data_IF_465470473005
#
_entry.id   IF_465470473005
#
_cell.length_a   1.000
_cell.length_b   1.000
_cell.length_c   1.000
_cell.angle_alpha   90.00
_cell.angle_beta   90.00
_cell.angle_gamma   90.00
#
_symmetry.space_group_name_H-M   'P 1'
#
loop_
_entity.id
_entity.type
_entity.pdbx_description
1 polymer ?
#
# COMPACT_ATOMS: atom_id res chain seq x y z
N UNK A 1 17.16 -50.77 88.40
CA UNK A 1 16.24 -50.45 87.97
C UNK A 1 16.44 -51.55 86.43
N UNK A 2 17.57 -53.00 86.80
CA UNK A 2 16.60 -54.07 85.42
C UNK A 2 15.94 -54.99 86.39
N UNK A 3 15.53 -55.44 87.23
CA UNK A 3 14.51 -55.82 87.69
C UNK A 3 13.35 -55.73 87.11
N UNK A 4 12.62 -54.13 86.26
CA UNK A 4 11.28 -54.49 85.47
C UNK A 4 11.66 -54.23 84.51
N UNK A 5 12.69 -54.78 83.71
CA UNK A 5 12.67 -55.41 82.06
C UNK A 5 12.45 -56.64 81.85
N UNK A 6 12.50 -57.45 82.88
CA UNK A 6 12.74 -58.55 83.16
C UNK A 6 11.16 -59.36 83.00
N UNK A 7 10.12 -58.83 83.41
CA UNK A 7 9.04 -59.07 83.50
C UNK A 7 8.06 -59.17 82.23
N UNK A 8 7.92 -58.97 81.50
CA UNK A 8 7.70 -57.80 80.23
C UNK A 8 7.50 -59.09 79.20
N UNK A 9 6.52 -59.68 79.31
CA UNK A 9 5.86 -60.76 78.39
C UNK A 9 5.85 -59.96 76.93
N UNK A 10 6.87 -60.22 76.29
CA UNK A 10 7.42 -59.66 74.95
C UNK A 10 6.13 -58.87 73.59
N UNK A 11 5.38 -60.44 73.81
CA UNK A 11 3.54 -59.69 73.44
C UNK A 11 3.11 -58.89 74.07
N UNK A 12 3.13 -58.34 74.87
CA UNK A 12 2.39 -57.15 75.69
C UNK A 12 3.49 -56.30 74.99
N UNK A 13 4.22 -55.94 75.02
CA UNK A 13 5.34 -54.69 74.35
C UNK A 13 4.93 -54.49 72.75
N UNK A 14 5.51 -55.69 72.10
CA UNK A 14 4.95 -55.91 70.58
C UNK A 14 3.25 -55.33 70.51
N UNK A 15 2.42 -55.08 71.38
CA UNK A 15 1.04 -55.32 70.78
C UNK A 15 1.11 -53.48 71.63
N UNK A 16 1.52 -53.03 72.36
CA UNK A 16 1.84 -51.26 72.66
C UNK A 16 2.31 -50.93 71.37
N UNK A 17 3.55 -51.19 70.89
CA UNK A 17 4.71 -50.82 69.72
C UNK A 17 3.88 -50.72 68.62
N UNK A 18 2.68 -51.78 68.51
CA UNK A 18 2.26 -51.78 67.22
C UNK A 18 1.41 -50.80 67.27
N UNK A 19 0.05 -50.72 68.25
CA UNK A 19 -0.71 -49.64 68.16
C UNK A 19 -0.25 -48.18 68.08
N UNK A 20 0.63 -48.15 69.18
CA UNK A 20 1.86 -46.82 68.63
C UNK A 20 2.15 -46.30 67.58
N UNK A 21 2.32 -47.50 66.84
CA UNK A 21 2.71 -47.36 65.19
C UNK A 21 1.87 -46.75 64.64
N UNK A 22 0.53 -47.92 64.60
CA UNK A 22 -1.10 -47.40 63.56
C UNK A 22 -1.23 -46.04 64.02
N UNK A 23 -1.09 -45.14 65.59
CA UNK A 23 -1.73 -43.98 65.60
C UNK A 23 -0.57 -42.99 65.08
N UNK A 24 0.74 -43.23 64.95
CA UNK A 24 1.30 -42.42 64.38
C UNK A 24 1.42 -42.51 63.10
N UNK A 25 1.03 -43.53 62.37
CA UNK A 25 1.07 -43.49 60.75
C UNK A 25 -0.37 -42.46 60.58
N UNK A 26 -1.19 -42.80 61.02
CA UNK A 26 -2.42 -42.37 61.35
C UNK A 26 -2.24 -40.56 61.07
N UNK A 27 -1.37 -40.17 62.29
CA UNK A 27 -1.85 -38.94 62.25
C UNK A 27 -0.47 -38.36 61.21
N UNK A 28 0.27 -38.99 60.74
CA UNK A 28 1.27 -38.54 59.96
C UNK A 28 0.22 -38.49 58.37
N UNK A 29 -0.34 -39.56 58.38
CA UNK A 29 -1.40 -39.44 57.00
C UNK A 29 -2.24 -38.03 56.89
N UNK A 30 -3.04 -38.28 58.38
CA UNK A 30 -3.93 -36.88 58.43
C UNK A 30 -3.15 -35.75 58.03
N UNK A 31 -1.80 -35.32 58.69
CA UNK A 31 -1.19 -33.97 58.80
C UNK A 31 -0.61 -33.92 57.12
N UNK A 32 -0.16 -35.10 56.56
CA UNK A 32 0.13 -35.28 54.68
C UNK A 32 -0.76 -34.82 54.45
N UNK A 33 -1.80 -35.14 54.51
CA UNK A 33 -3.04 -34.79 53.69
C UNK A 33 -3.84 -33.48 53.92
N UNK A 34 -3.32 -33.23 55.12
CA UNK A 34 -3.55 -31.44 55.40
C UNK A 34 -2.96 -30.63 54.75
N UNK A 35 -1.54 -30.75 55.09
CA UNK A 35 -0.91 -30.11 54.09
C UNK A 35 -0.57 -30.32 52.62
N UNK A 36 -0.83 -31.04 52.00
CA UNK A 36 -1.29 -31.50 50.43
C UNK A 36 -2.66 -30.71 50.06
N UNK A 37 -3.62 -30.81 50.46
CA UNK A 37 -4.54 -30.05 50.74
C UNK A 37 -4.48 -28.44 50.58
N UNK A 38 -3.24 -27.94 51.50
CA UNK A 38 -3.29 -26.77 51.62
C UNK A 38 -2.21 -26.66 50.21
N UNK A 39 -1.49 -27.05 49.95
CA UNK A 39 -0.62 -26.70 48.82
C UNK A 39 -1.04 -26.96 47.57
N UNK A 40 -1.88 -27.99 47.02
CA UNK A 40 -2.67 -28.00 46.45
C UNK A 40 -3.52 -26.77 45.86
N UNK A 41 -4.15 -26.02 47.00
CA UNK A 41 -5.38 -25.64 47.40
C UNK A 41 -4.54 -24.33 46.30
N UNK A 42 -3.36 -23.80 47.11
CA UNK A 42 -2.34 -22.82 46.98
C UNK A 42 -2.20 -22.48 45.34
N UNK A 43 -1.59 -23.92 44.76
CA UNK A 43 -0.87 -23.91 43.38
C UNK A 43 -2.34 -23.54 42.12
N UNK A 44 -3.47 -24.19 42.98
CA UNK A 44 -4.88 -24.38 42.16
C UNK A 44 -5.51 -22.57 42.22
N UNK A 45 -5.36 -22.15 43.35
CA UNK A 45 -5.33 -20.52 43.33
C UNK A 45 -4.45 -19.95 42.75
N UNK A 46 -3.06 -20.35 42.63
CA UNK A 46 -2.17 -19.47 42.00
C UNK A 46 -2.26 -19.74 40.24
N UNK A 47 -2.86 -20.79 40.01
CA UNK A 47 -2.94 -21.07 38.36
C UNK A 47 -4.26 -20.41 37.98
N UNK A 48 -5.21 -20.34 38.47
CA UNK A 48 -6.77 -19.56 38.18
C UNK A 48 -6.60 -18.41 38.48
N UNK A 49 -5.70 -17.71 39.28
CA UNK A 49 -5.63 -16.03 39.00
C UNK A 49 -4.71 -16.28 38.15
N UNK A 50 -3.48 -16.55 37.57
CA UNK A 50 -2.72 -16.63 36.21
C UNK A 50 -3.46 -16.49 35.03
N UNK A 51 -4.54 -17.85 35.14
CA UNK A 51 -5.55 -18.01 34.10
C UNK A 51 -6.67 -17.02 33.91
N UNK A 52 -7.21 -16.22 34.90
CA UNK A 52 -7.95 -14.86 34.54
C UNK A 52 -7.35 -13.97 34.26
N UNK A 53 -5.76 -13.74 34.66
CA UNK A 53 -5.37 -12.78 34.20
C UNK A 53 -4.93 -12.52 32.69
N UNK A 54 -4.37 -13.56 32.35
CA UNK A 54 -4.19 -13.86 30.59
C UNK A 54 -5.98 -14.47 29.66
N UNK A 55 -6.82 -14.61 30.41
CA UNK A 55 -7.98 -14.40 29.81
C UNK A 55 -8.55 -12.90 29.66
N UNK A 56 -7.77 -12.06 30.75
CA UNK A 56 -8.16 -10.50 30.68
C UNK A 56 -7.58 -9.78 29.62
N UNK A 57 -5.97 -10.39 30.07
CA UNK A 57 -5.28 -9.73 28.38
C UNK A 57 -5.50 -10.11 27.21
N UNK A 58 -5.84 -11.26 26.90
CA UNK A 58 -6.83 -11.84 25.89
C UNK A 58 -7.90 -11.38 25.30
N UNK A 59 -8.87 -11.01 26.50
CA UNK A 59 -10.09 -10.38 25.94
C UNK A 59 -9.64 -8.78 25.71
N UNK A 60 -8.58 -8.05 26.83
CA UNK A 60 -7.96 -6.54 25.94
C UNK A 60 -7.47 -6.60 24.74
N UNK A 61 -6.43 -7.51 24.52
CA UNK A 61 -6.06 -7.76 23.07
C UNK A 61 -7.43 -7.39 22.14
N UNK A 62 -7.70 -8.45 22.00
CA UNK A 62 -9.22 -8.67 21.56
C UNK A 62 -9.86 -7.51 21.12
N UNK A 63 -10.19 -7.13 22.04
CA UNK A 63 -11.05 -5.65 21.94
C UNK A 63 -10.57 -4.73 21.28
N UNK A 64 -8.85 -4.38 21.86
CA UNK A 64 -8.24 -3.53 20.72
C UNK A 64 -7.96 -3.79 19.43
N UNK A 65 -7.61 -5.16 18.72
CA UNK A 65 -7.67 -5.48 17.66
C UNK A 65 -9.45 -4.91 17.24
N UNK A 66 -10.06 -5.23 17.94
CA UNK A 66 -11.47 -5.12 17.30
C UNK A 66 -11.87 -3.45 17.10
N UNK A 67 -11.82 -2.50 17.61
CA UNK A 67 -11.60 -1.35 17.95
C UNK A 67 -10.80 -0.84 16.89
N UNK A 68 -9.47 -1.01 16.68
CA UNK A 68 -8.48 -0.41 15.95
C UNK A 68 -8.78 -1.06 14.48
N UNK A 69 -9.68 -2.47 14.47
CA UNK A 69 -10.10 -2.70 12.68
C UNK A 69 -11.29 -1.95 12.63
N UNK A 70 -12.14 -1.50 13.56
CA UNK A 70 -13.30 -1.31 13.22
C UNK A 70 -12.93 0.57 13.22
N UNK A 71 -12.38 1.08 13.91
CA UNK A 71 -11.90 2.36 13.17
C UNK A 71 -10.76 2.41 12.36
N UNK A 72 -9.94 1.97 11.64
CA UNK A 72 -8.99 1.98 10.74
C UNK A 72 -10.19 1.60 9.12
N UNK A 73 -11.00 0.69 9.68
CA UNK A 73 -11.78 0.74 8.62
C UNK A 73 -13.08 2.00 7.89
N UNK A 74 -13.25 2.53 9.32
CA UNK A 74 -13.68 3.64 9.05
C UNK A 74 -13.09 4.89 8.37
N UNK A 75 -12.14 4.93 9.07
CA UNK A 75 -11.08 6.25 8.31
C UNK A 75 -11.12 6.10 7.27
N UNK A 76 -10.46 4.65 6.50
CA UNK A 76 -10.12 4.25 5.58
C UNK A 76 -11.79 4.78 4.51
N UNK A 77 -12.59 4.10 4.69
CA UNK A 77 -13.71 4.32 4.12
C UNK A 77 -14.15 6.00 4.28
N UNK A 78 -13.52 6.48 5.00
CA UNK A 78 -14.27 8.33 4.53
C UNK A 78 -13.04 9.02 3.49
N UNK A 79 -11.72 8.22 3.46
CA UNK A 79 -10.44 8.35 3.12
C UNK A 79 -11.11 7.94 1.86
N UNK A 80 -11.17 7.12 1.33
CA UNK A 80 -11.80 6.37 0.08
C UNK A 80 -12.99 7.35 -0.52
N UNK A 81 -13.91 7.31 -0.07
CA UNK A 81 -14.95 8.60 -0.26
C UNK A 81 -14.66 9.51 -1.07
N UNK A 82 -13.27 10.14 0.16
CA UNK A 82 -13.06 11.86 -0.56
C UNK A 82 -12.03 11.59 -1.88
N UNK A 83 -11.07 10.42 -1.72
CA UNK A 83 -10.43 10.32 -2.69
C UNK A 83 -10.95 9.64 -4.49
N UNK A 84 -11.61 8.83 -4.54
CA UNK A 84 -12.54 8.63 -5.58
C UNK A 84 -12.79 9.53 -6.44
N UNK A 85 -13.81 10.25 -5.88
CA UNK A 85 -14.13 11.47 -6.85
C UNK A 85 -13.08 12.06 -7.30
N UNK A 86 -11.95 12.16 -6.97
CA UNK A 86 -10.94 13.41 -7.12
C UNK A 86 -10.05 12.38 -7.72
N UNK A 87 -9.82 11.05 -7.96
CA UNK A 87 -9.26 10.32 -8.90
C UNK A 87 -9.69 10.26 -9.82
N UNK A 88 -11.54 9.86 -10.19
CA UNK A 88 -12.14 10.38 -11.65
C UNK A 88 -12.47 12.14 -11.87
N UNK A 89 -12.49 12.75 -11.44
CA UNK A 89 -11.90 13.90 -11.96
C UNK A 89 -10.47 14.37 -12.12
N UNK A 90 -9.60 13.41 -12.00
CA UNK A 90 -7.94 13.75 -12.43
C UNK A 90 -8.10 12.60 -13.46
N UNK A 91 -8.76 11.42 -13.55
CA UNK A 91 -9.13 11.31 -15.15
C UNK A 91 -9.62 11.66 -16.02
N UNK A 92 -10.90 12.31 -15.65
CA UNK A 92 -11.39 13.45 -16.39
C UNK A 92 -10.57 14.41 -17.31
N UNK A 93 -9.53 14.82 -16.26
CA UNK A 93 -8.79 15.75 -16.83
C UNK A 93 -7.57 15.26 -17.80
N UNK A 94 -6.93 13.74 -17.76
CA UNK A 94 -6.40 13.07 -18.71
C UNK A 94 -7.48 12.65 -19.95
N UNK A 95 -8.09 12.66 -20.12
CA UNK A 95 -9.51 12.71 -21.31
C UNK A 95 -9.46 14.08 -22.33
N UNK A 96 -9.59 15.01 -21.31
CA UNK A 96 -9.12 16.38 -21.73
C UNK A 96 -8.06 16.79 -22.34
N UNK A 97 -6.79 16.30 -21.79
CA UNK A 97 -5.72 16.76 -22.34
C UNK A 97 -5.81 15.49 -23.61
N UNK A 98 -6.17 14.90 -23.65
CA UNK A 98 -5.97 14.17 -24.67
C UNK A 98 -7.43 14.15 -26.17
N UNK A 99 -8.31 14.88 -25.50
CA UNK A 99 -9.22 15.44 -26.28
C UNK A 99 -9.01 16.81 -27.09
N UNK A 100 -7.76 17.37 -26.25
CA UNK A 100 -7.13 18.46 -26.77
C UNK A 100 -6.52 18.62 -27.91
N UNK A 101 -5.70 17.37 -27.97
CA UNK A 101 -4.68 16.98 -29.30
C UNK A 101 -5.39 17.58 -30.45
N UNK A 102 -4.29 18.02 -31.16
CA UNK A 102 -5.43 18.48 -32.55
C UNK A 102 -5.49 17.86 -33.59
N UNK A 103 -6.71 17.70 -33.89
CA UNK A 103 -6.51 16.55 -35.36
C UNK A 103 -6.08 16.37 -36.59
N UNK A 104 -4.97 16.89 -36.79
CA UNK A 104 -4.07 17.25 -37.89
C UNK A 104 -2.89 16.85 -37.43
N UNK A 105 -2.61 16.82 -36.16
CA UNK A 105 -1.14 16.85 -35.45
C UNK A 105 -1.26 15.01 -35.02
N UNK A 106 -2.50 14.48 -34.63
CA UNK A 106 -2.96 13.51 -34.47
C UNK A 106 -3.12 12.28 -35.26
N UNK A 107 -3.67 12.82 -36.05
CA UNK A 107 -3.12 12.11 -38.00
C UNK A 107 -2.19 11.61 -38.31
N UNK A 108 -1.32 13.27 -38.50
CA UNK A 108 0.22 13.25 -38.75
C UNK A 108 0.87 12.20 -38.04
N UNK A 109 0.76 11.90 -36.33
CA UNK A 109 1.53 11.31 -35.96
C UNK A 109 1.17 9.26 -35.67
N UNK A 110 -0.06 9.07 -36.26
CA UNK A 110 -0.92 8.00 -36.53
C UNK A 110 -0.51 7.27 -37.68
N UNK A 111 -0.40 8.00 -38.84
CA UNK A 111 -0.76 7.35 -39.94
C UNK A 111 0.53 7.27 -40.67
N UNK A 112 1.76 8.64 -40.71
CA UNK A 112 2.70 9.03 -41.07
C UNK A 112 3.65 8.02 -40.38
N UNK A 113 4.70 7.91 -41.07
CA UNK A 113 6.58 7.17 -40.55
C UNK A 113 7.19 8.47 -40.65
N UNK A 114 8.22 8.50 -39.92
CA UNK A 114 9.35 8.91 -39.30
C UNK A 114 9.61 9.74 -41.03
N UNK A 115 9.80 8.76 -42.08
CA UNK A 115 10.27 9.53 -42.99
C UNK A 115 9.47 10.25 -43.93
N UNK A 116 8.25 10.11 -43.97
CA UNK A 116 7.29 10.84 -44.56
C UNK A 116 6.71 11.84 -43.94
N UNK A 117 6.83 12.05 -42.61
CA UNK A 117 6.43 13.68 -41.79
C UNK A 117 7.43 14.48 -42.17
N UNK A 118 7.39 14.88 -43.35
CA UNK A 118 8.27 16.53 -43.86
C UNK A 118 7.10 16.97 -44.75
N UNK A 119 7.39 18.51 -44.24
CA UNK A 119 6.72 19.57 -45.04
C UNK A 119 5.98 19.28 -46.69
N UNK A 120 6.53 18.83 -47.31
CA UNK A 120 6.12 18.21 -49.10
C UNK A 120 4.71 17.57 -48.77
N UNK A 121 5.18 16.29 -48.04
CA UNK A 121 4.21 15.13 -47.96
C UNK A 121 3.17 15.78 -47.03
N UNK A 122 3.06 16.68 -45.97
CA UNK A 122 1.89 17.22 -45.94
C UNK A 122 1.14 18.09 -46.92
N UNK A 123 1.92 19.09 -47.03
CA UNK A 123 1.17 20.25 -48.09
C UNK A 123 0.66 19.60 -49.49
N UNK A 124 1.01 18.21 -49.22
CA UNK A 124 0.21 17.51 -50.50
C UNK A 124 -1.35 16.81 -49.95
N UNK A 125 -1.62 16.75 -49.02
CA UNK A 125 -2.69 16.56 -47.84
C UNK A 125 -3.67 17.42 -47.45
N UNK A 126 -4.67 17.46 -47.12
CA UNK A 126 -5.25 17.82 -46.07
C UNK A 126 -4.88 18.44 -45.09
N UNK A 127 -3.88 17.73 -44.25
CA UNK A 127 -3.46 17.94 -42.83
C UNK A 127 -2.86 19.05 -42.81
N UNK A 128 -1.67 19.58 -44.12
CA UNK A 128 -0.96 20.59 -43.69
C UNK A 128 -2.01 22.12 -44.09
N UNK A 129 -3.33 21.59 -44.55
CA UNK A 129 -3.41 23.31 -44.89
C UNK A 129 -4.57 23.31 -43.28
N UNK A 130 -4.95 22.44 -42.93
CA UNK A 130 -5.40 22.10 -41.48
C UNK A 130 -4.18 22.94 -40.36
N UNK A 131 -3.13 22.58 -40.34
CA UNK A 131 -1.48 22.56 -40.02
C UNK A 131 -1.49 24.39 -40.08
N UNK A 132 -1.17 24.14 -40.92
CA UNK A 132 -1.39 25.70 -41.27
C UNK A 132 -2.24 26.75 -40.54
N UNK A 133 -3.07 26.34 -39.82
CA UNK A 133 -4.09 27.43 -39.58
C UNK A 133 -4.13 27.26 -37.81
N UNK A 134 -3.40 26.30 -37.11
CA UNK A 134 -3.19 25.73 -36.37
C UNK A 134 -2.36 26.84 -35.61
N UNK A 135 -2.57 27.69 -34.52
CA UNK A 135 -1.53 28.38 -33.37
C UNK A 135 -1.26 27.59 -31.95
N UNK A 136 0.10 27.48 -32.14
CA UNK A 136 -0.04 25.98 -31.04
C UNK A 136 0.24 27.02 -29.38
N UNK A 137 0.38 27.98 -29.02
CA UNK A 137 -0.50 28.59 -28.03
C UNK A 137 -1.94 28.45 -27.68
N UNK A 138 -2.87 29.07 -28.25
CA UNK A 138 -3.81 28.86 -27.74
C UNK A 138 -4.60 28.01 -28.11
N UNK A 139 -4.21 26.86 -28.88
CA UNK A 139 -4.61 25.57 -29.25
C UNK A 139 -4.32 24.68 -28.11
N UNK A 140 -3.09 24.47 -27.56
CA UNK A 140 -2.68 24.16 -26.46
C UNK A 140 -3.17 24.96 -25.24
N UNK A 141 -4.19 25.72 -25.00
CA UNK A 141 -4.68 26.75 -23.43
C UNK A 141 -5.50 25.38 -23.10
N UNK A 142 -6.35 24.46 -24.08
CA UNK A 142 -7.03 23.50 -22.68
C UNK A 142 -6.36 22.50 -21.85
N UNK A 143 -4.89 22.07 -22.52
CA UNK A 143 -4.07 21.48 -21.60
C UNK A 143 -3.48 22.04 -20.61
N UNK A 144 -2.82 23.37 -20.85
CA UNK A 144 -2.31 23.63 -19.90
C UNK A 144 -3.32 23.93 -18.30
N UNK A 145 -4.73 24.28 -19.32
CA UNK A 145 -5.52 24.44 -18.05
C UNK A 145 -6.22 23.21 -17.16
N UNK A 146 -5.75 21.82 -18.02
CA UNK A 146 -5.83 20.98 -17.37
C UNK A 146 -4.58 20.23 -16.35
N UNK A 147 -3.69 20.49 -16.49
CA UNK A 147 -2.44 20.91 -16.17
C UNK A 147 -2.49 21.28 -14.37
N UNK A 148 -3.38 22.28 -14.73
CA UNK A 148 -3.35 23.18 -13.56
C UNK A 148 -4.63 22.34 -12.45
N UNK A 149 -5.47 21.76 -13.15
CA UNK A 149 -6.43 21.01 -12.39
C UNK A 149 -6.14 19.77 -11.89
N UNK A 150 -5.10 19.04 -12.52
CA UNK A 150 -3.98 18.39 -11.66
C UNK A 150 -3.19 18.36 -10.63
N UNK A 151 -2.79 19.71 -10.68
CA UNK A 151 -2.02 20.70 -9.56
C UNK A 151 -3.30 20.17 -8.31
N UNK A 152 -4.03 20.81 -8.42
CA UNK A 152 -5.16 20.79 -7.23
C UNK A 152 -5.82 20.17 -7.14
N UNK A 153 -5.44 18.44 -7.31
CA UNK A 153 -5.66 17.11 -6.80
C UNK A 153 -4.47 16.65 -6.48
N UNK A 154 -3.32 17.19 -6.46
CA UNK A 154 -2.37 16.83 -6.15
C UNK A 154 -2.14 16.43 -4.35
N UNK A 155 -2.69 16.08 -3.66
CA UNK A 155 -2.86 16.15 -2.00
C UNK A 155 -3.77 15.12 -1.72
N UNK A 156 -4.59 14.64 -2.64
CA UNK A 156 -5.26 13.53 -3.03
C UNK A 156 -4.76 12.19 -3.54
N UNK A 157 -3.92 12.46 -4.33
CA UNK A 157 -3.66 11.61 -5.32
C UNK A 157 -2.01 10.69 -5.04
N UNK A 158 -1.31 9.96 -5.69
CA UNK A 158 0.00 9.90 -5.38
C UNK A 158 0.94 10.70 -6.52
N UNK A 159 1.99 10.64 -5.74
CA UNK A 159 3.43 11.60 -6.23
C UNK A 159 3.51 10.99 -7.67
N UNK A 160 3.57 9.46 -8.23
CA UNK A 160 3.62 8.34 -8.84
C UNK A 160 2.57 8.92 -10.24
N UNK A 161 1.33 9.15 -9.54
CA UNK A 161 0.34 9.47 -10.41
C UNK A 161 0.21 10.60 -10.73
N UNK A 162 0.57 11.99 -9.85
CA UNK A 162 0.67 13.19 -10.46
C UNK A 162 1.88 13.38 -11.35
N UNK A 163 3.00 12.74 -11.57
CA UNK A 163 4.12 12.81 -12.29
C UNK A 163 4.01 12.32 -13.67
N UNK A 164 3.01 10.91 -13.65
CA UNK A 164 2.54 10.49 -14.99
C UNK A 164 1.63 11.60 -15.66
N UNK A 165 0.55 12.17 -14.94
CA UNK A 165 -0.22 13.38 -15.53
C UNK A 165 0.72 14.62 -16.22
N UNK A 166 1.68 15.13 -15.55
CA UNK A 166 2.51 16.02 -16.30
C UNK A 166 3.20 15.21 -17.19
N UNK A 167 3.69 14.27 -16.87
CA UNK A 167 4.55 14.39 -18.25
C UNK A 167 3.89 13.50 -19.54
N UNK A 168 2.29 13.02 -19.01
CA UNK A 168 1.77 12.61 -20.26
C UNK A 168 1.06 14.30 -20.90
N UNK A 169 0.70 14.85 -20.02
CA UNK A 169 0.83 16.66 -20.49
C UNK A 169 1.54 17.12 -21.35
N UNK A 170 3.08 16.94 -20.98
CA UNK A 170 4.02 17.78 -21.32
C UNK A 170 4.53 17.47 -22.30
N UNK A 171 4.74 15.73 -22.58
CA UNK A 171 4.64 14.80 -24.14
C UNK A 171 3.85 15.53 -25.18
N UNK A 172 2.56 15.84 -24.94
CA UNK A 172 1.88 16.30 -25.44
C UNK A 172 1.77 17.70 -26.14
N UNK A 173 2.04 18.06 -25.23
CA UNK A 173 1.95 19.53 -25.63
C UNK A 173 3.76 19.88 -26.54
N UNK A 174 4.74 19.13 -26.21
CA UNK A 174 5.80 19.44 -26.67
C UNK A 174 5.81 18.97 -27.85
N UNK A 175 4.88 17.30 -28.44
CA UNK A 175 4.91 17.03 -29.58
C UNK A 175 4.00 17.88 -30.64
N UNK A 176 2.87 18.18 -30.15
CA UNK A 176 1.74 19.22 -30.89
C UNK A 176 2.59 20.31 -31.50
N UNK A 177 3.68 21.02 -30.29
CA UNK A 177 4.11 22.70 -30.84
C UNK A 177 5.28 22.10 -31.42
N UNK A 178 6.17 20.64 -31.53
CA UNK A 178 7.36 20.51 -32.77
C UNK A 178 6.99 20.12 -33.89
N UNK A 179 5.63 19.82 -34.16
CA UNK A 179 4.79 19.64 -35.44
C UNK A 179 4.36 20.53 -36.19
N UNK A 180 3.66 21.81 -35.33
CA UNK A 180 2.73 22.86 -35.47
C UNK A 180 4.13 23.97 -36.15
N UNK A 181 4.94 24.35 -35.11
CA UNK A 181 5.77 25.22 -35.33
C UNK A 181 6.72 24.89 -36.63
N UNK A 182 7.49 23.58 -36.21
CA UNK A 182 8.06 22.81 -37.45
C UNK A 182 7.53 22.82 -38.72
N UNK A 183 6.28 22.94 -39.37
CA UNK A 183 5.30 23.24 -39.82
C UNK A 183 5.53 24.49 -40.55
N UNK A 184 5.27 25.42 -39.68
CA UNK A 184 4.87 26.68 -40.32
C UNK A 184 6.60 27.21 -40.39
N UNK A 185 7.51 26.26 -39.92
CA UNK A 185 8.50 26.73 -40.32
C UNK A 185 9.71 25.82 -41.36
N UNK A 186 8.87 25.39 -41.91
CA UNK A 186 9.29 24.45 -43.33
C UNK A 186 10.51 23.34 -42.84
N UNK A 187 10.44 23.40 -41.37
CA UNK A 187 11.77 22.45 -40.60
C UNK A 187 11.10 21.34 -39.63
N UNK A 188 10.01 20.47 -39.91
CA UNK A 188 9.48 19.38 -39.10
C UNK A 188 10.54 18.65 -38.33
N UNK A 189 10.20 18.76 -36.84
CA UNK A 189 11.75 17.78 -36.15
C UNK A 189 10.47 16.69 -35.66
N UNK A 190 10.76 15.45 -35.74
CA UNK A 190 10.66 14.06 -35.45
C UNK A 190 10.67 13.81 -33.81
N UNK A 191 9.50 14.03 -33.45
CA UNK A 191 9.71 13.61 -31.93
C UNK A 191 10.70 12.98 -31.32
N UNK A 192 10.54 11.82 -31.45
CA UNK A 192 11.83 10.34 -31.00
C UNK A 192 12.96 11.03 -31.09
N UNK A 193 13.68 11.71 -32.01
CA UNK A 193 15.13 12.34 -31.93
C UNK A 193 15.01 13.64 -31.14
N UNK A 194 13.94 14.07 -30.51
CA UNK A 194 13.97 15.93 -29.86
C UNK A 194 14.82 15.18 -28.23
N UNK A 195 15.90 16.00 -28.09
CA UNK A 195 16.20 15.54 -26.70
C UNK A 195 15.04 16.39 -25.66
N UNK A 196 14.67 17.39 -25.79
CA UNK A 196 13.37 17.93 -24.88
C UNK A 196 12.45 16.90 -24.58
N UNK A 197 12.18 15.97 -26.19
CA UNK A 197 10.90 14.77 -25.28
C UNK A 197 11.71 13.35 -24.72
N UNK A 198 12.69 12.98 -25.32
CA UNK A 198 13.53 12.18 -24.45
C UNK A 198 13.72 12.88 -22.79
N UNK A 199 14.17 13.75 -22.35
CA UNK A 199 14.30 14.29 -20.62
C UNK A 199 13.10 13.90 -20.52
N UNK A 200 11.80 14.75 -20.87
CA UNK A 200 10.42 14.10 -20.36
C UNK A 200 10.22 12.94 -20.15
N UNK A 201 10.69 12.38 -21.02
CA UNK A 201 9.91 10.56 -20.70
C UNK A 201 11.04 9.84 -19.45
N UNK A 202 12.44 10.50 -19.61
CA UNK A 202 13.09 9.76 -18.67
C UNK A 202 12.55 10.01 -17.21
N UNK A 203 11.80 11.33 -16.75
CA UNK A 203 11.04 11.31 -15.63
C UNK A 203 10.53 10.23 -15.06
N UNK A 204 9.52 9.75 -15.59
CA UNK A 204 8.62 8.68 -15.96
C UNK A 204 8.88 7.19 -16.44
N UNK A 205 9.82 6.83 -17.07
CA UNK A 205 10.00 5.74 -17.78
C UNK A 205 11.69 5.36 -17.62
N UNK A 206 11.99 4.27 -18.09
CA UNK A 206 13.29 3.12 -17.79
C UNK A 206 13.79 3.79 -19.24
N UNK A 207 15.04 3.77 -19.21
CA UNK A 207 15.86 3.68 -20.61
C UNK A 207 15.21 2.72 -21.68
N UNK A 208 15.29 1.51 -20.97
CA UNK A 208 14.69 0.01 -21.57
C UNK A 208 13.04 0.45 -21.90
N UNK A 209 12.24 0.74 -21.05
CA UNK A 209 10.61 1.16 -22.14
C UNK A 209 11.08 2.05 -23.18
N UNK A 210 11.42 3.14 -23.29
CA UNK A 210 11.83 4.20 -24.34
C UNK A 210 12.64 3.65 -25.38
N UNK A 211 13.41 2.83 -25.13
CA UNK A 211 14.11 1.93 -26.02
C UNK A 211 13.36 0.80 -26.93
N UNK A 212 12.54 0.39 -25.96
CA UNK A 212 11.40 -0.41 -26.97
C UNK A 212 9.89 0.39 -27.57
N UNK A 213 9.67 1.18 -27.37
CA UNK A 213 8.93 2.29 -27.84
C UNK A 213 10.04 3.03 -29.04
N UNK A 214 10.54 3.35 -29.29
CA UNK A 214 11.54 3.79 -29.75
C UNK A 214 11.57 3.21 -31.12
N UNK A 215 11.90 1.98 -31.14
CA UNK A 215 11.73 0.91 -32.17
C UNK A 215 10.63 0.86 -32.83
N UNK A 216 9.35 1.13 -32.47
CA UNK A 216 8.65 1.20 -33.09
C UNK A 216 8.52 1.96 -34.43
N UNK A 217 8.28 1.59 -35.72
CA UNK A 217 8.07 2.88 -36.66
C UNK A 217 6.69 2.86 -37.15
N UNK A 218 5.86 2.38 -36.59
CA UNK A 218 4.09 2.95 -36.72
C UNK A 218 3.80 3.21 -35.50
N UNK A 219 2.77 3.79 -35.51
CA UNK A 219 1.89 4.46 -33.90
C UNK A 219 2.71 4.21 -32.68
N UNK A 220 3.86 4.70 -33.00
CA UNK A 220 4.54 4.98 -31.42
C UNK A 220 3.98 6.14 -31.03
N UNK A 221 3.38 7.14 -31.05
CA UNK A 221 2.41 8.09 -30.49
C UNK A 221 1.93 7.29 -29.42
N UNK A 222 0.73 6.97 -30.25
CA UNK A 222 -0.22 6.21 -29.44
C UNK A 222 0.39 5.47 -28.37
N UNK A 223 0.55 4.18 -29.13
CA UNK A 223 1.54 3.32 -28.25
C UNK A 223 2.12 4.18 -27.02
N UNK A 224 2.56 4.82 -26.99
CA UNK A 224 3.18 5.80 -25.77
C UNK A 224 1.94 6.30 -25.15
N UNK A 225 1.29 6.93 -25.57
CA UNK A 225 0.15 7.27 -24.73
C UNK A 225 -0.60 6.28 -24.09
N UNK A 226 -0.73 5.42 -24.44
CA UNK A 226 -1.34 3.90 -24.43
C UNK A 226 -0.45 3.30 -22.85
N UNK A 227 0.90 3.34 -23.32
CA UNK A 227 1.74 2.98 -22.27
C UNK A 227 1.38 3.54 -20.37
N UNK A 228 1.63 5.08 -20.71
CA UNK A 228 1.45 6.00 -19.87
C UNK A 228 -0.29 6.05 -19.64
N UNK A 229 -1.26 5.90 -20.06
CA UNK A 229 -2.69 5.82 -19.67
C UNK A 229 -2.42 4.12 -18.62
N UNK A 230 -1.48 3.09 -19.10
CA UNK A 230 -1.75 1.94 -18.16
C UNK A 230 -1.39 1.85 -17.06
N UNK A 231 -0.23 2.48 -16.87
CA UNK A 231 0.57 2.84 -15.78
C UNK A 231 0.14 3.76 -14.92
N UNK A 232 -0.42 4.88 -15.75
CA UNK A 232 -1.86 5.76 -14.60
C UNK A 232 -3.14 4.44 -14.01
N UNK A 233 -3.69 3.89 -14.79
CA UNK A 233 -4.61 2.83 -14.36
C UNK A 233 -4.12 1.66 -13.28
N UNK A 234 -3.02 1.56 -13.65
CA UNK A 234 -2.44 0.35 -12.29
C UNK A 234 -2.08 1.36 -11.34
N UNK A 235 -1.63 2.32 -10.96
CA UNK A 235 -1.36 3.31 -10.13
C UNK A 235 -2.57 3.34 -9.08
N UNK A 236 -3.48 3.79 -10.02
CA UNK A 236 -4.75 4.27 -9.49
C UNK A 236 -5.22 2.82 -8.82
N UNK A 237 -5.24 1.60 -9.66
CA UNK A 237 -5.79 0.38 -9.08
C UNK A 237 -4.99 -0.13 -7.45
N UNK A 238 -4.04 0.63 -7.73
CA UNK A 238 -3.56 0.24 -6.58
C UNK A 238 -3.52 1.38 -5.65
N UNK A 239 -4.07 2.59 -5.36
CA UNK A 239 -4.92 2.95 -5.17
C UNK A 239 -6.05 2.81 -4.14
N UNK A 240 -6.86 2.38 -4.91
CA UNK A 240 -8.37 1.52 -4.26
C UNK A 240 -7.99 0.50 -4.20
N UNK A 241 -7.29 -0.22 -4.38
CA UNK A 241 -6.63 -1.88 -3.68
C UNK A 241 -6.97 -1.83 -2.24
N UNK A 242 -7.41 -3.39 -1.99
CA UNK A 242 -6.92 -3.20 -0.20
C UNK A 242 -5.16 -3.66 -0.29
N UNK A 243 -4.57 -3.78 -1.01
CA UNK A 243 -2.80 -4.29 -0.82
C UNK A 243 -2.40 -3.00 -0.06
N UNK A 244 -2.58 -1.96 -0.56
CA UNK A 244 -1.99 -0.52 -0.22
C UNK A 244 -2.68 -0.58 1.54
N UNK A 245 -3.74 -0.97 1.82
CA UNK A 245 -4.32 -1.06 3.11
C UNK A 245 -4.05 -2.52 3.91
N UNK A 246 -3.88 -3.32 3.31
CA UNK A 246 -3.49 -4.63 4.69
C UNK A 246 -1.85 -4.10 4.83
N UNK A 247 -1.12 -3.68 4.10
CA UNK A 247 0.20 -3.11 3.98
C UNK A 247 0.31 -2.29 5.31
N UNK A 248 0.18 -0.78 5.38
CA UNK A 248 0.18 0.54 5.83
C UNK A 248 -0.64 -0.19 7.19
N UNK A 249 -2.02 -0.84 7.01
CA UNK A 249 -2.49 -1.30 8.52
C UNK A 249 -1.90 -2.17 9.54
N UNK A 250 -1.43 -3.33 8.51
CA UNK A 250 -0.22 -4.23 9.10
C UNK A 250 0.85 -3.22 9.78
N UNK A 251 1.77 -2.76 9.01
CA UNK A 251 2.72 -1.62 9.27
C UNK A 251 1.93 -0.42 10.92
N UNK A 252 0.69 -0.16 11.10
CA UNK A 252 0.48 0.43 11.50
C UNK A 252 -0.45 -0.25 13.12
N UNK A 253 -1.09 -1.74 12.97
CA UNK A 253 -0.58 -2.48 13.88
C UNK A 253 0.46 -2.74 14.51
N UNK A 254 1.47 -3.25 13.82
CA UNK A 254 3.11 -3.52 14.45
C UNK A 254 3.34 -2.92 15.09
N UNK A 255 3.60 -1.47 14.71
CA UNK A 255 3.88 -0.32 15.11
C UNK A 255 3.04 0.28 16.77
N UNK A 256 1.90 -0.28 16.82
CA UNK A 256 0.87 0.00 17.99
C UNK A 256 1.51 -1.11 18.90
N UNK A 257 1.64 -2.34 18.13
CA UNK A 257 1.99 -3.59 19.45
C UNK A 257 3.52 -3.58 19.48
N UNK A 258 4.40 -2.77 19.10
CA UNK A 258 5.51 -2.08 19.10
C UNK A 258 5.30 -0.87 20.58
N UNK A 259 4.36 0.02 20.90
CA UNK A 259 4.68 0.64 21.76
C UNK A 259 3.57 0.03 23.16
N UNK A 260 2.93 -0.58 22.64
CA UNK A 260 2.64 -1.27 24.07
C UNK A 260 3.16 -2.72 24.50
N UNK A 261 4.26 -2.56 23.84
CA UNK A 261 5.40 -3.59 24.20
C UNK A 261 6.41 -3.27 24.83
N UNK A 262 6.89 -1.78 24.32
CA UNK A 262 7.82 -0.73 24.64
C UNK A 262 7.43 -0.48 26.15
N UNK A 263 6.51 -0.29 26.57
CA UNK A 263 6.04 0.06 28.03
C UNK A 263 5.14 -0.93 28.83
N UNK A 264 6.01 -1.80 28.92
CA UNK A 264 5.52 -2.87 30.37
C UNK A 264 5.32 -2.01 31.77
N UNK A 265 5.90 -0.73 31.81
CA UNK A 265 5.73 -0.43 33.30
C UNK A 265 5.24 1.23 33.24
N UNK A 266 4.13 1.07 33.46
CA UNK A 266 3.51 2.29 33.56
C UNK A 266 2.39 2.45 32.79
N UNK A 267 1.01 1.99 33.20
CA UNK A 267 0.00 2.54 34.34
C UNK A 267 -0.96 2.05 35.25
#
# INVERSE_FOLDING_TARGET
>A
MEEYINGLNNWTVVKYLGGIYVIITAVLTYIGSLLNKIIVNRIQRDSDSKFEELKGEISRINSLESNFTQQYGQVFHKLLETRIPKIEKYWDCILEIKSSIPDPVLLSYQILIDSELNTETLNRSSIGTKLSKLHALEDLKNLISQKKEIEKLRPFISEKLWLLGNVYSDFIGRCSYLLIDGYKKGKIVIWKYDTGVKQILLTSLSEKEIGHILKNEFHTFENFLQLLEYKMLNEVSRLISNEALTEDGFRGIELFNRLLNANPKGF
#
